data_IF_029824087222
#
_entry.id   IF_029824087222
#
_cell.length_a   1.000
_cell.length_b   1.000
_cell.length_c   1.000
_cell.angle_alpha   90.00
_cell.angle_beta   90.00
_cell.angle_gamma   90.00
#
_symmetry.space_group_name_H-M   'P 1'
#
loop_
_entity.id
_entity.type
_entity.pdbx_description
1 polymer ?
#
# COMPACT_ATOMS: atom_id res chain seq x y z
N UNK A 1 -13.02 3.04 37.76
CA UNK A 1 -11.75 2.86 37.12
C UNK A 1 -11.82 3.86 36.60
N UNK A 2 -10.59 4.72 36.27
CA UNK A 2 -9.29 3.98 35.77
C UNK A 2 -8.99 3.54 34.33
N UNK A 3 -8.83 3.44 33.67
CA UNK A 3 -7.96 5.22 32.89
C UNK A 3 -8.21 5.81 31.74
N UNK A 4 -7.67 6.75 31.42
CA UNK A 4 -6.02 7.34 31.24
C UNK A 4 -6.34 8.99 30.99
N UNK A 5 -4.88 9.49 30.78
CA UNK A 5 -4.46 11.09 30.62
C UNK A 5 -4.38 10.95 29.00
N UNK A 6 -5.31 12.14 28.30
CA UNK A 6 -4.23 12.54 27.09
C UNK A 6 -4.01 13.89 27.09
N UNK A 7 -2.14 14.00 27.23
CA UNK A 7 -1.57 15.21 27.60
C UNK A 7 -1.56 16.36 26.88
N UNK A 8 -2.90 16.99 27.01
CA UNK A 8 -2.37 18.34 26.38
C UNK A 8 -1.46 19.75 26.82
N UNK A 9 -0.42 19.52 25.89
CA UNK A 9 0.93 20.59 26.47
C UNK A 9 1.10 21.78 25.93
N UNK A 10 0.50 22.27 26.70
CA UNK A 10 0.29 23.85 26.29
C UNK A 10 1.31 24.47 26.80
N UNK A 11 2.53 24.67 25.93
CA UNK A 11 3.68 25.47 25.96
C UNK A 11 3.17 26.64 25.79
N UNK A 12 3.23 27.55 27.52
CA UNK A 12 3.47 29.18 27.51
C UNK A 12 4.54 29.40 27.73
N UNK A 13 5.28 30.60 27.24
CA UNK A 13 6.54 31.09 26.78
C UNK A 13 6.57 32.46 26.32
N UNK A 14 6.52 33.52 26.85
CA UNK A 14 5.98 35.22 26.55
C UNK A 14 7.06 35.55 25.58
N UNK A 15 6.17 36.16 24.47
CA UNK A 15 7.27 36.63 23.38
C UNK A 15 6.04 36.76 22.31
N UNK A 16 5.56 38.10 21.89
CA UNK A 16 4.68 38.09 20.67
C UNK A 16 4.94 37.33 18.68
N UNK A 17 4.92 36.35 19.36
CA UNK A 17 4.44 35.02 18.14
C UNK A 17 3.38 34.80 17.66
N UNK A 18 2.47 35.29 17.34
CA UNK A 18 0.99 34.55 16.96
C UNK A 18 1.12 33.04 16.89
N UNK A 19 0.24 32.16 17.96
CA UNK A 19 0.34 31.08 17.86
C UNK A 19 -0.39 30.37 16.59
N UNK A 20 0.48 29.70 15.73
CA UNK A 20 0.16 29.01 14.52
C UNK A 20 -0.28 28.31 14.56
N UNK A 21 -2.05 28.10 14.72
CA UNK A 21 -3.01 27.12 14.51
C UNK A 21 -2.91 25.63 13.56
N UNK A 22 -2.78 24.85 13.89
CA UNK A 22 -2.93 23.78 13.10
C UNK A 22 -3.74 23.47 12.58
N UNK A 23 -3.64 23.42 11.33
CA UNK A 23 -4.46 23.27 10.27
C UNK A 23 -4.74 21.44 9.71
N UNK A 24 -4.03 20.70 9.90
CA UNK A 24 -3.75 19.30 9.80
C UNK A 24 -2.62 18.53 10.79
N UNK A 25 -3.21 17.58 11.02
CA UNK A 25 -2.17 16.61 11.34
C UNK A 25 -1.86 14.96 10.47
N UNK A 26 -0.90 14.65 10.26
CA UNK A 26 -0.44 13.69 9.67
C UNK A 26 0.10 12.75 10.54
N UNK A 27 -0.67 11.26 10.64
CA UNK A 27 0.31 10.32 10.66
C UNK A 27 0.99 9.47 10.10
N UNK A 28 1.91 8.36 10.21
CA UNK A 28 2.68 7.26 10.02
C UNK A 28 1.40 5.90 10.40
N UNK A 29 1.39 4.83 9.61
CA UNK A 29 0.56 3.87 9.65
C UNK A 29 0.43 3.14 10.88
N UNK A 30 1.47 3.02 11.80
CA UNK A 30 1.44 2.84 13.46
C UNK A 30 0.48 4.05 13.94
N UNK A 31 0.07 5.26 13.71
CA UNK A 31 -0.82 6.24 14.31
C UNK A 31 0.11 6.97 14.77
N UNK A 32 1.41 7.18 14.04
CA UNK A 32 2.47 7.95 14.92
C UNK A 32 2.41 9.56 14.45
N UNK A 33 2.25 10.90 14.94
CA UNK A 33 2.37 11.65 14.27
C UNK A 33 3.48 11.99 13.55
N UNK A 34 4.00 12.12 12.16
CA UNK A 34 4.65 12.62 11.65
C UNK A 34 4.80 13.79 11.15
N UNK A 35 3.64 14.68 10.76
CA UNK A 35 3.43 15.57 10.42
C UNK A 35 2.83 17.11 10.87
N UNK A 36 2.81 18.32 11.40
CA UNK A 36 1.80 18.71 12.02
C UNK A 36 1.81 20.41 10.75
N UNK A 37 0.68 20.46 10.37
CA UNK A 37 1.05 22.02 9.68
C UNK A 37 0.34 22.84 9.89
N UNK A 38 0.61 24.12 9.71
CA UNK A 38 0.26 25.76 10.32
C UNK A 38 -1.15 25.83 9.07
N UNK A 39 -2.26 26.59 9.64
CA UNK A 39 -2.62 27.23 8.81
C UNK A 39 -2.10 28.14 7.89
N UNK A 40 -0.92 29.31 8.08
CA UNK A 40 0.33 29.39 7.49
C UNK A 40 0.73 28.56 5.62
N UNK A 41 0.33 27.44 5.92
CA UNK A 41 1.70 26.16 5.28
C UNK A 41 2.93 25.94 5.77
N UNK A 42 3.22 26.46 6.81
CA UNK A 42 4.47 25.85 7.45
C UNK A 42 4.16 24.40 8.04
N UNK A 43 5.39 23.76 8.18
CA UNK A 43 5.09 22.26 8.93
C UNK A 43 5.85 22.31 9.64
N UNK A 44 5.96 21.53 10.77
CA UNK A 44 6.75 20.82 11.83
C UNK A 44 7.24 18.80 11.26
N UNK A 45 7.88 18.65 11.16
CA UNK A 45 8.17 17.01 10.77
C UNK A 45 9.00 16.47 12.17
N UNK A 46 8.05 15.19 12.03
CA UNK A 46 8.70 14.17 13.60
C UNK A 46 9.47 13.16 12.84
N UNK A 47 10.41 12.98 13.59
CA UNK A 47 11.05 11.44 13.13
C UNK A 47 11.35 10.53 14.46
N UNK A 48 11.15 9.49 14.28
CA UNK A 48 10.47 9.01 15.11
C UNK A 48 12.36 7.32 15.10
N UNK A 49 12.80 6.69 15.55
CA UNK A 49 13.71 5.64 16.30
C UNK A 49 12.36 4.56 16.07
N UNK A 50 12.94 3.11 15.48
CA UNK A 50 12.50 1.59 15.93
C UNK A 50 11.74 0.99 17.42
N UNK A 51 11.69 1.98 17.95
CA UNK A 51 11.35 2.01 19.39
C UNK A 51 10.04 3.15 19.61
N UNK A 52 9.70 3.89 18.73
CA UNK A 52 8.89 4.85 18.88
C UNK A 52 9.24 6.34 19.68
N UNK A 53 10.12 6.49 20.30
CA UNK A 53 10.81 7.74 20.61
C UNK A 53 10.70 8.46 19.62
N UNK A 54 10.87 10.10 19.99
CA UNK A 54 10.72 11.23 18.86
C UNK A 54 12.45 11.41 18.62
N UNK A 55 12.83 11.15 17.63
CA UNK A 55 14.59 11.11 17.59
C UNK A 55 14.87 12.76 16.91
N UNK A 56 14.16 13.38 16.00
CA UNK A 56 14.26 14.58 15.47
C UNK A 56 12.49 15.34 15.24
N UNK A 57 12.56 16.54 15.86
CA UNK A 57 11.70 17.78 15.30
C UNK A 57 12.32 18.90 14.66
N UNK A 58 11.42 18.85 13.10
CA UNK A 58 12.59 20.15 11.99
C UNK A 58 11.17 20.83 11.95
N UNK A 59 11.14 22.24 11.40
CA UNK A 59 10.76 22.79 10.74
C UNK A 59 10.77 23.05 9.29
N UNK A 60 9.67 23.12 8.45
CA UNK A 60 9.93 22.91 7.37
C UNK A 60 9.26 24.66 6.27
N UNK A 61 9.78 24.70 5.65
CA UNK A 61 9.25 26.52 5.46
C UNK A 61 8.22 25.89 4.45
N UNK A 62 7.73 27.10 4.03
CA UNK A 62 5.99 27.28 3.22
C UNK A 62 6.31 26.92 1.90
N UNK A 63 5.44 26.05 1.66
CA UNK A 63 5.87 25.29 -0.08
C UNK A 63 7.16 24.54 -0.27
N UNK A 64 8.04 24.14 0.69
CA UNK A 64 8.98 23.58 0.71
C UNK A 64 8.17 21.94 0.48
N UNK A 65 8.97 21.23 -0.58
CA UNK A 65 8.56 19.81 -1.14
C UNK A 65 9.01 19.06 0.12
N UNK A 66 8.06 18.49 0.64
CA UNK A 66 8.15 17.07 1.21
C UNK A 66 6.93 15.81 1.43
N UNK A 67 7.31 14.67 1.67
CA UNK A 67 6.58 13.43 1.29
C UNK A 67 6.55 13.20 2.99
N UNK A 68 5.60 12.67 3.90
CA UNK A 68 5.29 12.67 5.03
C UNK A 68 4.78 11.18 4.99
N UNK A 69 3.43 10.71 4.73
CA UNK A 69 3.09 9.38 4.70
C UNK A 69 2.33 8.91 3.48
N UNK A 70 2.05 8.09 3.42
CA UNK A 70 1.14 7.18 2.15
C UNK A 70 -0.11 6.50 2.41
N UNK A 71 -0.92 6.10 2.17
CA UNK A 71 -2.16 5.15 2.56
C UNK A 71 -2.64 4.51 1.55
N UNK A 72 -3.15 3.37 1.05
CA UNK A 72 -2.27 2.04 1.88
C UNK A 72 -0.97 1.85 1.80
N UNK A 73 -0.70 1.16 2.87
CA UNK A 73 1.22 1.04 2.35
C UNK A 73 1.44 -0.25 1.64
N UNK A 74 0.10 -1.12 1.16
CA UNK A 74 0.49 -1.88 0.15
C UNK A 74 -0.93 -1.72 -0.70
N UNK A 75 -0.65 -2.20 -2.16
CA UNK A 75 -1.56 -2.76 -2.73
C UNK A 75 -0.90 -3.36 -4.52
N UNK A 76 -1.91 -3.69 -4.93
CA UNK A 76 -1.96 -4.26 -6.35
C UNK A 76 -1.92 -3.48 -7.59
N UNK A 77 -1.64 -3.63 -8.87
CA UNK A 77 -1.98 -2.77 -9.25
C UNK A 77 -3.32 -2.26 -10.07
N UNK A 78 -2.95 -0.93 -10.14
CA UNK A 78 -4.62 -0.23 -10.14
C UNK A 78 -5.26 0.72 -8.55
N UNK A 79 -4.02 0.07 -7.15
CA UNK A 79 -4.72 0.32 -6.22
C UNK A 79 -4.86 2.25 -5.72
N UNK A 80 -5.43 2.29 -5.59
CA UNK A 80 -5.55 3.85 -5.44
C UNK A 80 -4.67 4.24 -4.00
N UNK A 81 -3.45 4.67 -4.13
CA UNK A 81 -2.86 5.72 -3.36
C UNK A 81 -2.98 6.87 -2.89
N UNK A 82 -2.94 7.47 -1.54
CA UNK A 82 -3.44 8.67 -1.71
C UNK A 82 -1.66 9.05 -0.63
N UNK A 83 -0.79 9.97 -0.84
CA UNK A 83 0.15 10.46 -0.73
C UNK A 83 -0.06 12.03 0.66
N UNK A 84 0.40 11.95 1.08
CA UNK A 84 0.24 13.16 2.49
C UNK A 84 1.44 13.87 2.19
N UNK A 85 1.82 14.98 2.44
CA UNK A 85 3.04 15.77 2.26
C UNK A 85 3.21 17.27 2.24
N UNK A 86 3.98 18.25 1.64
CA UNK A 86 3.76 19.88 1.54
C UNK A 86 4.33 19.87 0.38
N UNK A 87 4.12 21.04 -0.48
CA UNK A 87 4.53 21.73 -1.32
C UNK A 87 4.35 21.19 -2.83
N UNK A 88 3.82 20.12 -3.05
CA UNK A 88 2.85 19.56 -4.44
C UNK A 88 2.42 20.74 -5.38
N UNK A 89 2.32 20.22 -6.58
CA UNK A 89 2.14 21.67 -7.65
C UNK A 89 0.34 21.00 -7.25
N UNK A 90 -0.80 21.53 -7.20
CA UNK A 90 -2.09 21.77 -7.72
C UNK A 90 -2.52 21.53 -8.97
N UNK A 91 -1.60 21.47 -10.09
CA UNK A 91 -1.86 20.91 -11.27
C UNK A 91 -1.48 19.05 -11.52
N UNK A 92 -2.16 18.15 -11.16
CA UNK A 92 -1.25 16.68 -11.26
C UNK A 92 -0.97 16.58 -12.35
N UNK A 93 -0.48 17.06 -13.53
CA UNK A 93 0.13 16.81 -14.48
C UNK A 93 1.71 17.49 -14.02
N UNK A 94 1.99 18.46 -13.24
CA UNK A 94 3.24 18.91 -12.89
C UNK A 94 3.72 18.25 -11.86
N UNK A 95 3.34 16.65 -11.20
CA UNK A 95 4.09 16.01 -10.08
C UNK A 95 3.97 14.96 -10.74
N UNK A 96 5.60 14.36 -10.60
CA UNK A 96 5.91 13.24 -11.39
C UNK A 96 6.12 12.20 -10.23
N UNK A 97 5.28 10.96 -10.03
CA UNK A 97 5.28 10.05 -8.67
C UNK A 97 5.48 8.45 -9.45
N UNK A 98 6.49 8.61 -8.87
CA UNK A 98 7.30 6.79 -9.13
C UNK A 98 6.89 6.30 -8.24
N UNK A 99 6.98 4.82 -8.21
CA UNK A 99 6.68 3.44 -7.41
C UNK A 99 8.07 2.84 -7.92
N UNK A 100 8.84 2.81 -7.22
CA UNK A 100 10.41 2.43 -6.73
C UNK A 100 11.12 2.76 -8.53
N UNK A 101 10.72 3.58 -8.99
CA UNK A 101 11.12 4.13 -10.76
C UNK A 101 10.24 4.05 -11.56
N UNK A 102 8.80 3.22 -11.18
CA UNK A 102 8.25 2.90 -12.65
C UNK A 102 6.75 4.20 -12.31
N UNK A 103 7.11 5.01 -13.48
CA UNK A 103 6.02 6.34 -12.97
C UNK A 103 4.44 5.72 -12.71
N UNK A 104 3.54 6.33 -12.27
CA UNK A 104 2.04 6.47 -11.52
C UNK A 104 1.43 7.73 -12.55
N UNK A 105 0.20 7.65 -12.87
CA UNK A 105 -0.97 8.35 -13.09
C UNK A 105 -1.22 9.11 -11.44
N UNK A 106 -0.81 10.21 -11.64
CA UNK A 106 -1.59 11.14 -10.71
C UNK A 106 -3.47 11.96 -10.94
N UNK A 107 -4.37 11.28 -9.96
CA UNK A 107 -5.50 11.69 -10.49
C UNK A 107 -5.98 12.75 -9.59
N UNK A 108 -5.50 12.87 -8.80
CA UNK A 108 -5.88 14.38 -8.49
C UNK A 108 -4.65 14.92 -7.32
N UNK A 109 -4.73 16.42 -7.19
CA UNK A 109 -3.82 17.60 -7.10
C UNK A 109 -3.84 18.07 -5.93
N UNK A 110 -3.42 18.37 -4.78
CA UNK A 110 -3.53 19.64 -3.65
C UNK A 110 -2.04 19.76 -3.24
N UNK A 111 -1.79 21.18 -2.43
CA UNK A 111 -0.83 21.05 -2.27
C UNK A 111 0.21 20.68 -1.23
N UNK A 112 -0.47 19.62 -0.41
CA UNK A 112 -0.49 18.63 0.96
C UNK A 112 -0.82 17.16 0.51
N UNK A 113 -1.83 17.15 -0.58
CA UNK A 113 -2.06 15.99 -0.78
C UNK A 113 -2.18 15.35 -2.61
N UNK A 114 -1.76 14.25 -2.88
CA UNK A 114 -1.77 13.48 -4.05
C UNK A 114 -2.04 12.57 -3.94
N UNK A 115 -3.41 12.09 -4.64
CA UNK A 115 -3.87 10.76 -5.11
C UNK A 115 -3.32 10.05 -6.38
N UNK A 116 -2.88 8.86 -6.38
CA UNK A 116 -2.52 8.54 -7.80
C UNK A 116 -2.92 6.58 -7.38
N UNK A 117 -2.35 6.24 -8.86
CA UNK A 117 -2.74 4.48 -8.91
C UNK A 117 -1.51 3.96 -9.04
N UNK A 118 -1.06 2.70 -8.31
CA UNK A 118 -0.19 1.71 -8.39
C UNK A 118 -0.13 1.67 -10.40
N UNK A 119 1.19 1.55 -10.69
CA UNK A 119 1.14 1.66 -12.45
C UNK A 119 1.60 -0.16 -12.55
N UNK A 120 1.41 -0.23 -13.93
CA UNK A 120 1.84 -1.96 -14.07
C UNK A 120 3.41 -1.87 -14.25
N UNK A 121 3.42 -3.54 -13.64
CA UNK A 121 5.44 -3.03 -13.59
C UNK A 121 5.50 -2.19 -12.45
N UNK A 122 4.95 -1.54 -11.30
CA UNK A 122 5.36 -1.14 -10.50
C UNK A 122 6.37 -2.62 -9.31
N UNK A 123 7.31 -2.16 -8.78
CA UNK A 123 7.59 -3.28 -7.37
C UNK A 123 8.32 -2.77 -6.21
N UNK A 124 8.49 -3.81 -5.29
CA UNK A 124 8.61 -2.82 -3.79
C UNK A 124 9.43 -2.25 -3.61
N UNK A 125 8.93 -1.01 -2.90
CA UNK A 125 10.44 -0.22 -2.50
C UNK A 125 9.91 1.46 -2.48
N UNK A 126 10.62 1.96 -2.44
CA UNK A 126 10.04 3.45 -1.82
C UNK A 126 8.95 4.14 -3.10
N UNK A 127 8.08 4.71 -2.48
CA UNK A 127 7.51 5.67 -3.24
C UNK A 127 8.29 7.35 -3.56
N UNK A 128 8.71 7.98 -5.06
CA UNK A 128 9.19 9.35 -5.27
C UNK A 128 8.63 10.32 -5.47
N UNK A 129 8.27 11.62 -4.95
CA UNK A 129 7.55 12.60 -5.83
C UNK A 129 8.24 13.62 -6.74
N UNK A 130 8.81 14.30 -7.73
CA UNK A 130 9.31 15.28 -8.16
C UNK A 130 8.30 16.39 -8.36
N UNK A 131 8.87 17.39 -8.36
CA UNK A 131 7.45 18.59 -8.37
C UNK A 131 9.26 19.95 -9.09
N UNK A 132 9.22 20.43 -10.03
CA UNK A 132 10.10 20.87 -10.75
C UNK A 132 11.05 20.28 -10.87
N UNK A 133 12.25 20.69 -10.47
CA UNK A 133 13.85 20.07 -10.35
C UNK A 133 13.70 19.49 -8.99
N UNK A 134 13.26 19.58 -8.13
CA UNK A 134 13.17 18.91 -6.55
C UNK A 134 12.43 17.59 -6.33
N UNK A 135 13.17 16.82 -5.78
CA UNK A 135 12.57 14.87 -5.90
C UNK A 135 12.79 14.90 -4.46
N UNK A 136 11.75 14.24 -3.57
CA UNK A 136 11.54 14.01 -2.23
C UNK A 136 11.25 12.08 -2.54
N UNK A 137 11.41 11.61 -1.68
CA UNK A 137 11.07 10.27 -1.35
C UNK A 137 11.05 9.65 0.20
N UNK A 138 9.73 8.46 0.28
CA UNK A 138 9.42 8.32 1.71
C UNK A 138 10.28 6.77 2.05
N UNK A 139 9.96 7.23 3.31
CA UNK A 139 11.33 6.60 4.63
C UNK A 139 10.44 5.57 4.39
N UNK A 140 9.60 4.92 4.33
CA UNK A 140 9.11 3.65 3.94
C UNK A 140 8.59 2.98 2.52
N UNK A 141 8.97 1.75 2.51
CA UNK A 141 8.51 1.25 1.07
C UNK A 141 6.91 0.97 1.16
N UNK A 142 6.53 1.23 -0.48
CA UNK A 142 5.21 0.83 -0.66
C UNK A 142 5.38 -0.68 -1.28
N UNK A 143 4.86 -1.46 -0.50
CA UNK A 143 4.28 -3.03 -0.97
C UNK A 143 3.56 -3.12 -2.05
N UNK A 144 4.03 -3.85 -3.62
CA UNK A 144 3.27 -4.04 -4.47
C UNK A 144 3.17 -5.40 -4.28
N UNK A 145 2.12 -5.40 -3.87
CA UNK A 145 1.57 -7.38 -4.04
C UNK A 145 0.84 -7.92 -5.40
N UNK A 146 1.14 -8.90 -5.47
CA UNK A 146 1.16 -9.52 -6.60
C UNK A 146 0.02 -10.51 -6.86
N UNK A 147 -0.78 -10.74 -7.92
CA UNK A 147 -1.67 -11.47 -8.09
C UNK A 147 -1.61 -13.14 -8.03
N UNK A 148 -2.24 -14.25 -8.06
CA UNK A 148 -1.44 -15.72 -7.98
C UNK A 148 -1.05 -15.77 -9.58
N UNK A 149 -0.17 -16.75 -9.77
CA UNK A 149 0.19 -17.03 -11.42
C UNK A 149 0.03 -18.95 -11.07
N UNK A 150 -0.67 -19.22 -12.31
CA UNK A 150 -0.55 -20.71 -12.56
C UNK A 150 0.80 -21.07 -13.52
N UNK A 151 1.75 -22.01 -13.61
CA UNK A 151 2.83 -22.53 -13.95
C UNK A 151 2.75 -23.75 -14.63
N UNK A 152 1.59 -24.17 -13.99
CA UNK A 152 1.35 -25.87 -14.84
C UNK A 152 0.14 -26.46 -13.89
N UNK A 153 0.06 -27.36 -14.61
CA UNK A 153 -0.25 -28.63 -13.59
C UNK A 153 -0.25 -30.14 -14.40
N UNK A 154 -0.39 -31.27 -13.35
CA UNK A 154 -0.51 -32.38 -13.32
C UNK A 154 -1.32 -33.11 -12.83
N UNK A 155 -1.63 -34.48 -12.94
CA UNK A 155 -1.99 -34.57 -14.03
C UNK A 155 -2.95 -34.06 -15.35
N UNK A 156 -2.59 -33.86 -16.44
CA UNK A 156 -3.86 -32.92 -17.47
C UNK A 156 -4.83 -33.63 -17.70
N UNK A 157 -5.28 -35.08 -17.71
CA UNK A 157 -6.37 -36.02 -17.54
C UNK A 157 -6.32 -36.43 -16.18
N UNK A 158 -7.67 -36.95 -15.62
CA UNK A 158 -7.73 -37.89 -14.71
C UNK A 158 -9.20 -38.40 -14.76
N UNK A 159 -9.85 -39.57 -14.03
CA UNK A 159 -11.00 -39.67 -13.63
C UNK A 159 -11.90 -38.70 -12.81
N UNK A 160 -12.77 -38.69 -12.54
CA UNK A 160 -13.83 -38.66 -10.72
C UNK A 160 -12.52 -38.84 -9.63
N UNK A 161 -11.55 -38.27 -8.67
CA UNK A 161 -11.45 -38.89 -7.40
C UNK A 161 -9.75 -38.70 -7.97
N UNK A 162 -9.10 -38.20 -9.35
CA UNK A 162 -7.85 -38.30 -9.03
C UNK A 162 -7.28 -37.00 -8.33
N UNK A 163 -5.95 -36.87 -7.82
CA UNK A 163 -5.73 -35.81 -7.55
C UNK A 163 -4.69 -35.18 -8.34
N UNK A 164 -5.02 -34.00 -8.70
CA UNK A 164 -4.48 -32.82 -9.64
C UNK A 164 -3.50 -31.87 -8.71
N UNK A 165 -2.43 -31.49 -9.26
CA UNK A 165 -1.41 -30.81 -8.49
C UNK A 165 -1.29 -29.12 -9.51
N UNK A 166 -1.45 -28.75 -9.08
CA UNK A 166 -1.71 -27.00 -9.44
C UNK A 166 -0.05 -26.69 -9.41
N UNK A 167 0.86 -26.12 -9.92
CA UNK A 167 1.93 -25.46 -10.15
C UNK A 167 2.20 -24.03 -10.04
N UNK A 168 2.45 -23.07 -9.21
CA UNK A 168 1.93 -21.69 -9.26
C UNK A 168 3.16 -20.82 -8.38
N UNK A 169 1.97 -19.36 -8.16
CA UNK A 169 3.47 -18.57 -7.04
C UNK A 169 2.47 -17.62 -6.49
N UNK A 170 2.36 -17.34 -5.37
CA UNK A 170 1.45 -15.96 -5.17
C UNK A 170 0.08 -16.94 -5.21
N UNK A 171 -0.20 -18.34 -4.42
CA UNK A 171 -1.21 -18.88 -4.15
C UNK A 171 -1.87 -18.43 -2.68
N UNK A 172 -1.62 -18.11 -2.01
CA UNK A 172 -1.57 -17.85 -0.29
C UNK A 172 -2.41 -18.95 0.14
N UNK A 173 -1.82 -19.20 0.83
CA UNK A 173 -2.01 -20.38 1.80
C UNK A 173 -2.86 -20.17 3.35
N UNK A 174 -3.46 -18.94 3.16
CA UNK A 174 -4.54 -18.50 3.78
C UNK A 174 -5.44 -19.36 3.94
N UNK A 175 -6.04 -19.90 5.04
CA UNK A 175 -7.16 -21.02 4.86
C UNK A 175 -8.55 -20.03 4.51
N UNK A 176 -9.58 -20.32 3.61
CA UNK A 176 -10.95 -20.02 3.25
C UNK A 176 -10.41 -18.37 2.34
N UNK A 177 -9.67 -17.57 2.17
CA UNK A 177 -8.90 -16.88 1.63
C UNK A 177 -8.88 -17.36 0.05
N UNK A 178 -8.46 -18.60 -0.52
CA UNK A 178 -8.40 -18.78 -1.65
C UNK A 178 -9.28 -20.47 -2.34
N UNK A 179 -9.73 -20.14 -2.95
CA UNK A 179 -10.38 -21.14 -3.90
C UNK A 179 -9.98 -21.44 -5.60
N UNK A 180 -10.57 -22.47 -5.93
CA UNK A 180 -10.17 -23.14 -7.15
C UNK A 180 -11.45 -23.86 -7.83
N UNK A 181 -11.16 -23.41 -8.91
CA UNK A 181 -12.16 -23.93 -10.27
C UNK A 181 -12.08 -24.48 -10.81
N UNK A 182 -12.87 -25.78 -11.58
CA UNK A 182 -12.31 -26.66 -12.46
C UNK A 182 -13.66 -26.42 -14.00
N UNK A 183 -13.27 -25.70 -14.74
CA UNK A 183 -14.27 -25.44 -16.08
C UNK A 183 -15.61 -24.29 -15.47
N UNK A 184 -15.20 -23.81 -14.59
CA UNK A 184 -16.04 -22.97 -13.75
C UNK A 184 -16.66 -23.63 -12.21
N UNK A 185 -16.89 -24.79 -12.65
CA UNK A 185 -16.92 -25.25 -11.06
C UNK A 185 -16.12 -25.53 -10.01
N UNK A 186 -15.96 -24.66 -8.78
CA UNK A 186 -15.81 -24.66 -7.49
C UNK A 186 -15.19 -25.89 -6.65
N UNK A 187 -14.40 -26.44 -6.78
CA UNK A 187 -13.24 -27.38 -5.93
C UNK A 187 -12.80 -27.00 -5.03
N UNK A 188 -13.16 -28.18 -3.72
CA UNK A 188 -12.62 -28.06 -2.10
C UNK A 188 -10.63 -28.38 -2.25
N UNK A 189 -10.09 -27.64 -2.17
CA UNK A 189 -8.47 -27.83 -2.05
C UNK A 189 -8.18 -28.60 -1.05
N UNK A 190 -7.55 -30.15 -1.69
CA UNK A 190 -6.93 -30.74 -0.63
C UNK A 190 -5.32 -30.32 0.42
N UNK A 191 -4.83 -29.42 -0.28
CA UNK A 191 -3.96 -28.86 0.01
C UNK A 191 -3.48 -27.52 -0.41
N UNK A 192 -2.93 -26.62 0.39
CA UNK A 192 -1.86 -25.59 -0.29
C UNK A 192 -0.85 -24.84 0.11
N UNK A 193 -0.25 -24.39 -0.44
CA UNK A 193 0.98 -23.46 0.28
C UNK A 193 1.19 -22.01 -1.30
N UNK A 194 2.21 -21.18 -0.94
CA UNK A 194 2.39 -20.45 -1.54
C UNK A 194 2.66 -20.58 -3.29
N UNK A 195 3.46 -21.88 -3.63
CA UNK A 195 3.91 -22.16 -4.70
C UNK A 195 3.28 -23.37 -5.21
N UNK A 196 1.92 -24.32 -4.37
CA UNK A 196 1.65 -25.58 -4.96
C UNK A 196 0.16 -25.73 -4.54
N UNK A 197 -1.20 -25.92 -4.88
CA UNK A 197 -2.18 -26.38 -4.58
C UNK A 197 -2.45 -27.85 -5.06
N UNK A 198 -3.19 -28.63 -4.34
CA UNK A 198 -3.70 -29.27 -4.87
C UNK A 198 -5.23 -30.15 -4.69
N UNK A 199 -6.20 -30.87 -5.61
CA UNK A 199 -7.48 -30.86 -5.62
C UNK A 199 -7.60 -32.59 -6.01
N UNK A 200 -8.91 -32.71 -5.35
CA UNK A 200 -9.28 -33.90 -6.48
C UNK A 200 -10.80 -33.19 -7.45
N UNK A 201 -10.15 -34.40 -8.58
CA UNK A 201 -11.84 -34.18 -9.82
C UNK A 201 -12.43 -34.39 -9.43
N UNK A 202 -13.84 -33.17 -9.40
CA UNK A 202 -15.31 -34.04 -8.70
C UNK A 202 -15.96 -34.83 -9.86
N UNK A 203 -16.93 -35.18 -9.00
CA UNK A 203 -17.72 -36.61 -9.54
C UNK A 203 -19.11 -35.32 -11.18
N UNK A 204 -18.54 -34.68 -10.71
CA UNK A 204 -19.84 -33.39 -11.79
C UNK A 204 -18.57 -32.47 -12.47
N UNK A 205 -17.30 -32.85 -12.93
CA UNK A 205 -15.98 -32.33 -13.55
C UNK A 205 -16.45 -32.75 -14.97
N UNK A 206 -16.85 -31.77 -15.81
CA UNK A 206 -16.35 -31.26 -17.21
C UNK A 206 -14.80 -31.07 -17.29
N UNK A 207 -14.38 -31.29 -18.42
CA UNK A 207 -12.94 -30.62 -18.76
C UNK A 207 -13.36 -29.28 -18.73
N UNK A 208 -11.83 -28.60 -18.67
CA UNK A 208 -11.73 -27.08 -18.52
C UNK A 208 -10.75 -26.13 -18.11
N UNK A 209 -10.79 -24.97 -18.13
CA UNK A 209 -9.26 -24.54 -17.93
C UNK A 209 -9.81 -24.64 -15.46
N UNK A 210 -8.34 -24.51 -15.57
CA UNK A 210 -8.26 -24.63 -13.96
C UNK A 210 -8.15 -22.92 -13.48
N UNK A 211 -8.93 -22.53 -12.61
CA UNK A 211 -8.62 -20.88 -11.91
C UNK A 211 -8.33 -21.55 -10.95
N UNK A 212 -7.45 -20.38 -10.21
CA UNK A 212 -7.21 -20.19 -8.48
C UNK A 212 -7.48 -18.59 -8.30
N UNK A 213 -8.61 -18.64 -7.06
CA UNK A 213 -8.41 -17.26 -7.03
C UNK A 213 -8.19 -16.74 -5.35
N UNK A 214 -7.69 -15.85 -5.41
CA UNK A 214 -7.00 -15.27 -3.98
C UNK A 214 -7.49 -13.89 -3.55
N UNK A 215 -7.02 -13.34 -2.33
CA UNK A 215 -7.25 -12.12 -1.98
C UNK A 215 -7.15 -10.72 -3.38
N UNK A 216 -5.54 -10.95 -3.71
CA UNK A 216 -4.72 -10.37 -4.43
C UNK A 216 -5.38 -10.85 -5.90
N UNK A 217 -6.16 -11.60 -6.32
CA UNK A 217 -6.33 -11.77 -8.16
C UNK A 217 -6.81 -12.75 -8.41
N UNK A 218 -6.92 -13.44 -9.46
CA UNK A 218 -7.09 -14.36 -10.44
C UNK A 218 -6.06 -15.18 -11.27
N UNK A 219 -6.09 -16.72 -11.43
CA UNK A 219 -4.79 -16.88 -12.53
C UNK A 219 -5.40 -17.98 -13.45
N UNK A 220 -5.91 -18.55 -14.14
CA UNK A 220 -6.26 -19.53 -15.53
C UNK A 220 -5.20 -19.94 -16.14
#
# INVERSE_FOLDING_TARGET
MRYLFLALAVILLAGWAGFAVASNYIYDANGRLVAVTAASGSSVVYSYDALGNILSIQPLAVGQLALFAFDPQQGTVNTQVTIQGNGFSTTPSSNTVKFNGTTASVTSATAKQLVVKVPSGATTGPISVKVGTTTVTSSTNFVVVTGPTITGFTPGIGNVGTAVTVSGSNLDPISDATTLSLGGIGVPLTSITNTQTTFSVPANAGSGPIQVTTPNGQAT
#
